data_IF_601369135212
#
_entry.id   IF_601369135212
#
_cell.length_a   1.000
_cell.length_b   1.000
_cell.length_c   1.000
_cell.angle_alpha   90.00
_cell.angle_beta   90.00
_cell.angle_gamma   90.00
#
_symmetry.space_group_name_H-M   'P 1'
#
loop_
_entity.id
_entity.type
_entity.pdbx_description
1 polymer ?
#
# COMPACT_ATOMS: atom_id res chain seq x y z
N UNK A 1 2.06 -73.64 -64.29
CA UNK A 1 2.63 -71.79 -64.44
C UNK A 1 3.00 -71.42 -65.64
N UNK A 2 1.82 -70.10 -65.34
CA UNK A 2 1.38 -69.16 -67.04
C UNK A 2 0.99 -68.08 -66.59
N UNK A 3 2.15 -66.96 -66.79
CA UNK A 3 2.80 -65.92 -66.24
C UNK A 3 0.88 -64.80 -66.78
N UNK A 4 -0.01 -64.57 -65.40
CA UNK A 4 -0.77 -63.76 -65.99
C UNK A 4 0.00 -62.41 -66.51
N UNK A 5 -0.81 -61.51 -67.88
CA UNK A 5 0.08 -61.06 -68.88
C UNK A 5 -0.46 -59.18 -68.01
N UNK A 6 0.18 -58.45 -67.47
CA UNK A 6 0.12 -57.92 -66.59
C UNK A 6 -0.79 -56.39 -66.94
N UNK A 7 -1.32 -56.41 -67.68
CA UNK A 7 -2.11 -55.07 -68.24
C UNK A 7 -3.74 -55.35 -68.19
N UNK A 8 -4.66 -55.87 -68.13
CA UNK A 8 -5.72 -56.17 -68.16
C UNK A 8 -6.68 -55.64 -67.25
N UNK A 9 -7.55 -54.41 -67.74
CA UNK A 9 -8.57 -53.78 -67.21
C UNK A 9 -9.33 -55.09 -66.02
N UNK A 10 -9.63 -53.94 -65.15
CA UNK A 10 -10.35 -54.62 -64.17
C UNK A 10 -11.54 -54.98 -64.25
N UNK A 11 -12.58 -55.83 -63.57
CA UNK A 11 -14.32 -56.25 -64.02
C UNK A 11 -15.05 -54.84 -63.45
N UNK A 12 -14.25 -53.91 -63.15
CA UNK A 12 -15.02 -52.49 -62.59
C UNK A 12 -15.18 -51.66 -63.93
N UNK A 13 -13.94 -51.25 -64.34
CA UNK A 13 -13.59 -50.94 -65.57
C UNK A 13 -14.66 -51.35 -66.93
N UNK A 14 -14.20 -52.64 -66.98
CA UNK A 14 -14.84 -53.63 -67.76
C UNK A 14 -16.45 -52.75 -67.79
N UNK A 15 -17.31 -53.22 -66.53
CA UNK A 15 -18.42 -52.98 -66.24
C UNK A 15 -18.61 -51.34 -66.87
N UNK A 16 -17.41 -50.13 -66.61
CA UNK A 16 -18.09 -48.85 -66.45
C UNK A 16 -17.96 -49.13 -68.07
N UNK A 17 -17.74 -49.43 -68.93
CA UNK A 17 -17.75 -49.70 -70.43
C UNK A 17 -18.80 -50.03 -71.04
N UNK A 18 -19.26 -51.29 -70.04
CA UNK A 18 -20.65 -51.56 -70.71
C UNK A 18 -21.82 -50.84 -70.47
N UNK A 19 -21.46 -49.96 -69.38
CA UNK A 19 -22.47 -48.78 -68.75
C UNK A 19 -22.42 -47.48 -69.41
N UNK A 20 -21.12 -47.58 -70.59
CA UNK A 20 -20.88 -46.07 -71.23
C UNK A 20 -20.64 -45.18 -69.94
N UNK A 21 -20.07 -45.40 -68.98
CA UNK A 21 -19.53 -44.40 -68.03
C UNK A 21 -18.43 -44.25 -68.00
N UNK A 22 -17.39 -44.31 -68.63
CA UNK A 22 -15.91 -43.93 -69.02
C UNK A 22 -16.23 -42.57 -69.88
N UNK A 23 -15.41 -41.64 -69.73
CA UNK A 23 -14.86 -40.97 -70.73
C UNK A 23 -14.67 -41.25 -72.03
N UNK A 24 -14.78 -40.95 -73.12
CA UNK A 24 -14.15 -40.40 -74.45
C UNK A 24 -13.28 -41.92 -74.63
N UNK A 25 -11.79 -41.20 -74.06
CA UNK A 25 -10.60 -41.10 -73.99
C UNK A 25 -10.29 -43.01 -73.97
N UNK A 26 -11.06 -42.63 -72.27
CA UNK A 26 -10.85 -44.07 -72.02
C UNK A 26 -11.58 -44.95 -72.65
N UNK A 27 -12.81 -44.72 -73.22
CA UNK A 27 -13.75 -46.04 -73.95
C UNK A 27 -13.28 -46.42 -75.48
N UNK A 28 -12.60 -45.35 -76.07
CA UNK A 28 -11.30 -45.57 -76.98
C UNK A 28 -10.16 -46.71 -76.22
N UNK A 29 -9.72 -46.39 -75.60
CA UNK A 29 -8.27 -47.04 -74.98
C UNK A 29 -9.01 -48.54 -74.58
N UNK A 30 -9.75 -49.14 -73.98
CA UNK A 30 -10.37 -50.29 -73.42
C UNK A 30 -10.96 -51.05 -74.73
N UNK A 31 -11.52 -49.98 -76.23
CA UNK A 31 -11.92 -51.00 -77.29
C UNK A 31 -10.54 -51.38 -78.06
N UNK A 32 -9.88 -50.08 -77.77
CA UNK A 32 -8.23 -50.84 -78.39
C UNK A 32 -7.61 -52.20 -77.60
N UNK A 33 -7.50 -52.07 -76.64
CA UNK A 33 -7.24 -53.09 -75.49
C UNK A 33 -8.08 -54.65 -76.21
N UNK A 34 -9.84 -54.68 -76.04
CA UNK A 34 -10.23 -55.68 -76.06
C UNK A 34 -10.23 -56.25 -77.79
N UNK A 35 -9.91 -55.91 -78.38
CA UNK A 35 -8.89 -56.46 -79.93
C UNK A 35 -8.21 -57.12 -79.91
N UNK A 36 -7.00 -57.43 -78.40
CA UNK A 36 -5.79 -57.51 -78.11
C UNK A 36 -5.79 -58.60 -77.23
N UNK A 37 -6.70 -58.72 -76.41
CA UNK A 37 -7.32 -59.58 -74.98
C UNK A 37 -8.42 -60.08 -75.23
N UNK A 38 -8.44 -61.32 -75.31
CA UNK A 38 -9.21 -62.35 -75.45
C UNK A 38 -9.99 -62.55 -74.19
N UNK A 39 -9.45 -62.83 -73.04
CA UNK A 39 -10.01 -62.76 -71.69
C UNK A 39 -11.66 -61.70 -71.40
N UNK A 40 -10.49 -60.65 -71.67
CA UNK A 40 -11.42 -59.34 -71.52
C UNK A 40 -12.95 -58.77 -72.07
N UNK A 41 -12.62 -59.84 -73.93
CA UNK A 41 -13.33 -59.58 -74.42
C UNK A 41 -14.61 -60.53 -74.17
N UNK A 42 -14.12 -61.45 -74.10
CA UNK A 42 -15.32 -62.51 -73.21
C UNK A 42 -16.34 -62.13 -71.89
N UNK A 43 -15.33 -61.57 -71.10
CA UNK A 43 -15.97 -60.74 -70.11
C UNK A 43 -17.40 -59.79 -70.43
N UNK A 44 -16.52 -58.68 -71.34
CA UNK A 44 -17.78 -57.71 -71.49
C UNK A 44 -18.65 -58.32 -72.01
N UNK A 45 -18.13 -59.43 -72.91
CA UNK A 45 -19.88 -60.15 -73.88
C UNK A 45 -20.62 -61.16 -73.35
N UNK A 46 -19.90 -61.82 -71.89
CA UNK A 46 -21.05 -62.17 -70.66
C UNK A 46 -21.88 -60.82 -70.29
N UNK A 47 -21.30 -59.60 -70.06
CA UNK A 47 -21.66 -58.47 -69.16
C UNK A 47 -22.97 -58.02 -70.00
N UNK A 48 -22.64 -57.74 -71.58
CA UNK A 48 -23.89 -57.41 -72.47
C UNK A 48 -24.49 -58.40 -72.12
N UNK A 49 -24.62 -59.61 -72.42
CA UNK A 49 -25.73 -60.52 -72.37
C UNK A 49 -26.44 -60.11 -71.19
N UNK A 50 -25.99 -60.47 -70.10
CA UNK A 50 -26.63 -60.23 -68.77
C UNK A 50 -27.38 -59.05 -68.87
N UNK A 51 -26.74 -58.08 -69.68
CA UNK A 51 -27.38 -56.85 -69.33
C UNK A 51 -28.90 -56.95 -70.77
N UNK A 52 -28.69 -57.27 -71.55
CA UNK A 52 -29.67 -57.72 -72.25
C UNK A 52 -30.98 -58.72 -71.88
N UNK A 53 -30.56 -59.43 -70.83
CA UNK A 53 -31.45 -61.09 -70.40
C UNK A 53 -32.14 -59.84 -69.17
N UNK A 54 -31.43 -59.04 -68.43
CA UNK A 54 -32.07 -58.15 -67.20
C UNK A 54 -33.07 -57.12 -67.63
N UNK A 55 -33.20 -56.54 -69.43
CA UNK A 55 -33.58 -55.45 -69.75
C UNK A 55 -34.70 -56.19 -70.46
N UNK A 56 -34.77 -57.22 -70.88
CA UNK A 56 -35.70 -58.18 -71.32
C UNK A 56 -36.86 -58.89 -70.84
N UNK A 57 -36.10 -58.64 -69.15
CA UNK A 57 -37.25 -59.29 -68.13
C UNK A 57 -37.68 -58.13 -67.53
N UNK A 58 -37.73 -56.80 -67.31
CA UNK A 58 -38.12 -55.62 -66.99
C UNK A 58 -38.69 -54.64 -67.72
N UNK A 59 -40.03 -55.00 -67.56
CA UNK A 59 -41.36 -53.91 -67.79
C UNK A 59 -41.14 -52.96 -67.10
N UNK A 60 -40.93 -51.38 -67.65
CA UNK A 60 -40.79 -50.01 -67.07
C UNK A 60 -41.86 -49.80 -66.16
N UNK A 61 -41.26 -50.38 -64.88
CA UNK A 61 -41.91 -49.68 -63.46
C UNK A 61 -41.97 -48.73 -63.47
N UNK A 62 -42.84 -47.68 -63.38
CA UNK A 62 -42.65 -45.87 -63.11
C UNK A 62 -42.25 -45.65 -61.60
N UNK A 63 -41.19 -45.59 -61.43
CA UNK A 63 -41.52 -45.01 -59.67
C UNK A 63 -42.71 -43.80 -59.25
N UNK A 64 -43.02 -44.14 -58.01
CA UNK A 64 -43.63 -43.20 -57.57
C UNK A 64 -43.44 -41.99 -57.44
N UNK A 65 -43.54 -40.51 -58.20
CA UNK A 65 -42.90 -39.35 -57.50
C UNK A 65 -42.63 -38.75 -56.87
N UNK A 66 -43.23 -39.36 -55.71
CA UNK A 66 -43.05 -38.96 -54.31
C UNK A 66 -41.88 -39.91 -53.33
N UNK A 67 -40.87 -40.95 -54.10
CA UNK A 67 -40.21 -41.32 -53.68
C UNK A 67 -38.59 -40.92 -53.88
N UNK A 68 -38.36 -39.77 -54.53
CA UNK A 68 -37.08 -39.37 -54.53
C UNK A 68 -37.07 -38.18 -53.61
N UNK A 69 -38.34 -37.34 -53.17
CA UNK A 69 -38.39 -36.12 -52.31
C UNK A 69 -38.25 -37.02 -50.59
N UNK A 70 -39.02 -38.03 -50.00
CA UNK A 70 -38.75 -38.72 -49.08
C UNK A 70 -37.10 -39.74 -48.96
N UNK A 71 -36.43 -39.61 -50.24
CA UNK A 71 -35.21 -40.30 -50.10
C UNK A 71 -34.44 -38.60 -49.45
N UNK A 72 -34.91 -37.90 -50.46
CA UNK A 72 -33.83 -36.28 -50.05
C UNK A 72 -33.93 -36.32 -48.85
N UNK A 73 -35.42 -36.02 -48.19
CA UNK A 73 -35.49 -35.86 -46.63
C UNK A 73 -34.97 -36.86 -45.73
N UNK A 74 -34.43 -38.36 -46.13
CA UNK A 74 -34.07 -38.84 -45.19
C UNK A 74 -32.63 -38.53 -45.23
N UNK A 75 -31.76 -38.48 -46.31
CA UNK A 75 -30.68 -37.60 -46.57
C UNK A 75 -30.00 -36.51 -45.70
N UNK A 76 -31.17 -35.89 -45.86
CA UNK A 76 -30.51 -34.32 -45.15
C UNK A 76 -29.99 -33.13 -46.10
N UNK A 77 -28.92 -32.61 -45.42
CA UNK A 77 -28.37 -31.76 -46.64
C UNK A 77 -27.47 -32.81 -47.76
N UNK A 78 -26.95 -33.58 -47.26
CA UNK A 78 -26.37 -34.70 -47.66
C UNK A 78 -26.67 -35.16 -49.02
N UNK A 79 -28.00 -34.53 -49.44
CA UNK A 79 -28.58 -35.28 -50.33
C UNK A 79 -28.06 -35.11 -52.02
N UNK A 80 -27.83 -33.81 -51.91
CA UNK A 80 -27.25 -33.16 -53.46
C UNK A 80 -25.75 -33.55 -53.55
N UNK A 81 -25.51 -34.33 -52.87
CA UNK A 81 -23.44 -34.83 -52.86
C UNK A 81 -23.69 -35.90 -53.58
N UNK A 82 -22.58 -36.09 -54.93
CA UNK A 82 -22.63 -37.24 -55.43
C UNK A 82 -22.18 -38.54 -54.82
N UNK A 83 -22.47 -40.20 -54.87
CA UNK A 83 -22.68 -41.23 -54.08
C UNK A 83 -20.80 -41.35 -54.01
N UNK A 84 -20.08 -41.08 -55.32
CA UNK A 84 -18.86 -41.14 -55.30
C UNK A 84 -17.61 -40.53 -54.24
N UNK A 85 -18.06 -39.18 -53.82
CA UNK A 85 -17.86 -37.92 -53.16
C UNK A 85 -17.81 -38.74 -51.67
N UNK A 86 -18.37 -39.36 -51.26
CA UNK A 86 -18.59 -39.82 -49.94
C UNK A 86 -17.51 -40.83 -49.49
N UNK A 87 -16.63 -40.62 -48.40
CA UNK A 87 -16.03 -41.65 -48.17
C UNK A 87 -16.48 -42.76 -47.46
N UNK A 88 -16.63 -44.31 -48.05
CA UNK A 88 -16.94 -45.22 -47.49
C UNK A 88 -16.17 -45.42 -45.94
N UNK A 89 -16.81 -44.60 -45.11
CA UNK A 89 -16.59 -44.51 -43.69
C UNK A 89 -16.74 -46.53 -43.51
N UNK A 90 -15.75 -47.10 -42.96
CA UNK A 90 -15.46 -48.93 -42.28
C UNK A 90 -16.33 -48.34 -41.25
N UNK A 91 -17.29 -49.21 -40.61
CA UNK A 91 -18.18 -49.07 -39.58
C UNK A 91 -16.78 -49.52 -37.92
N UNK A 92 -16.88 -48.62 -37.40
CA UNK A 92 -15.53 -48.96 -36.45
C UNK A 92 -15.97 -49.91 -35.59
N UNK A 93 -15.29 -50.62 -35.40
CA UNK A 93 -16.23 -52.11 -34.36
C UNK A 93 -15.93 -51.96 -32.97
N UNK A 94 -16.58 -50.29 -32.61
CA UNK A 94 -16.33 -49.94 -31.23
C UNK A 94 -17.17 -49.12 -31.13
N UNK A 95 -18.75 -48.49 -31.90
CA UNK A 95 -19.47 -47.85 -30.59
C UNK A 95 -20.66 -48.01 -30.98
N UNK A 96 -21.54 -48.32 -30.12
CA UNK A 96 -22.82 -48.61 -30.34
C UNK A 96 -23.84 -47.37 -31.19
N UNK A 97 -24.58 -47.73 -32.10
CA UNK A 97 -25.39 -46.91 -32.98
C UNK A 97 -25.08 -45.66 -33.06
N UNK A 98 -24.80 -45.13 -34.34
CA UNK A 98 -24.13 -44.13 -35.04
C UNK A 98 -25.44 -43.28 -34.85
N UNK A 99 -25.30 -42.59 -34.36
CA UNK A 99 -26.62 -41.40 -33.47
C UNK A 99 -26.59 -40.58 -34.66
N UNK A 100 -27.73 -40.58 -34.99
CA UNK A 100 -28.36 -39.81 -35.94
C UNK A 100 -28.25 -37.82 -35.82
N UNK A 101 -27.69 -37.11 -36.62
CA UNK A 101 -27.64 -35.99 -35.76
C UNK A 101 -28.72 -35.17 -35.15
N UNK A 102 -28.81 -34.91 -33.97
CA UNK A 102 -29.93 -34.56 -33.33
C UNK A 102 -29.63 -32.87 -33.16
N UNK A 103 -29.98 -31.79 -33.91
CA UNK A 103 -30.11 -30.31 -33.93
C UNK A 103 -30.00 -30.05 -32.60
N UNK A 104 -30.77 -30.58 -31.54
CA UNK A 104 -30.57 -30.24 -30.34
C UNK A 104 -29.27 -30.31 -29.35
N UNK A 105 -28.68 -31.53 -29.66
CA UNK A 105 -27.00 -31.58 -28.85
C UNK A 105 -26.01 -30.33 -29.69
N UNK A 106 -25.67 -29.81 -30.71
CA UNK A 106 -25.06 -28.84 -31.63
C UNK A 106 -25.67 -27.61 -30.52
N UNK A 107 -26.66 -26.89 -30.52
CA UNK A 107 -27.06 -26.10 -29.46
C UNK A 107 -26.52 -26.25 -28.06
N UNK A 108 -27.15 -27.47 -27.07
CA UNK A 108 -26.81 -27.80 -25.89
C UNK A 108 -24.90 -27.42 -26.00
N UNK A 109 -23.97 -27.67 -26.78
CA UNK A 109 -22.83 -27.65 -27.31
C UNK A 109 -22.26 -26.32 -27.19
N UNK A 110 -23.11 -25.74 -28.02
CA UNK A 110 -22.69 -24.13 -28.25
C UNK A 110 -22.94 -23.27 -26.77
N UNK A 111 -23.86 -23.55 -26.37
CA UNK A 111 -24.42 -22.69 -24.87
C UNK A 111 -23.36 -23.00 -24.20
N UNK A 112 -22.88 -24.37 -23.85
CA UNK A 112 -21.85 -24.84 -22.83
C UNK A 112 -20.53 -24.39 -23.52
N UNK A 113 -20.08 -24.14 -24.76
CA UNK A 113 -18.96 -23.59 -24.84
C UNK A 113 -19.24 -21.73 -24.36
N UNK A 114 -20.09 -21.27 -25.26
CA UNK A 114 -20.56 -19.51 -24.12
C UNK A 114 -20.22 -19.25 -23.47
N UNK A 115 -21.25 -20.36 -21.88
CA UNK A 115 -21.04 -20.17 -20.71
C UNK A 115 -19.24 -20.33 -20.47
N UNK A 116 -18.69 -21.30 -20.60
CA UNK A 116 -17.21 -21.67 -20.48
C UNK A 116 -16.91 -19.92 -20.72
N UNK A 117 -16.47 -19.93 -22.01
CA UNK A 117 -15.65 -18.81 -22.27
C UNK A 117 -15.81 -17.55 -21.84
N UNK A 118 -17.19 -17.17 -21.45
CA UNK A 118 -17.74 -15.96 -21.01
C UNK A 118 -17.18 -16.17 -19.00
N UNK A 119 -17.24 -16.96 -18.53
CA UNK A 119 -16.52 -17.64 -17.00
C UNK A 119 -15.08 -17.73 -17.16
N UNK A 120 -14.67 -17.97 -18.24
CA UNK A 120 -13.14 -17.87 -18.57
C UNK A 120 -12.26 -16.65 -18.49
N UNK A 121 -13.35 -15.72 -19.01
CA UNK A 121 -13.03 -14.14 -19.34
C UNK A 121 -13.36 -13.30 -17.72
N UNK A 122 -14.26 -13.45 -17.33
CA UNK A 122 -14.49 -12.95 -15.97
C UNK A 122 -13.39 -13.26 -14.75
N UNK A 123 -13.24 -14.99 -14.61
CA UNK A 123 -12.23 -15.28 -13.77
C UNK A 123 -10.99 -14.31 -14.11
N UNK A 124 -10.71 -14.42 -15.47
CA UNK A 124 -9.55 -13.38 -15.98
C UNK A 124 -9.72 -12.11 -15.34
N UNK A 125 -10.31 -11.48 -15.40
CA UNK A 125 -10.79 -9.95 -15.19
C UNK A 125 -10.45 -9.73 -13.70
N UNK A 126 -11.40 -10.78 -12.97
CA UNK A 126 -11.35 -10.88 -11.72
C UNK A 126 -9.83 -11.22 -11.16
N UNK A 127 -8.88 -12.33 -11.70
CA UNK A 127 -7.67 -12.28 -10.97
C UNK A 127 -6.63 -11.11 -11.70
N UNK A 128 -7.22 -10.33 -12.71
CA UNK A 128 -6.08 -9.31 -13.03
C UNK A 128 -6.26 -8.25 -12.18
N UNK A 129 -7.73 -7.92 -12.09
CA UNK A 129 -7.74 -6.92 -10.88
C UNK A 129 -7.60 -7.27 -9.44
N UNK A 130 -7.43 -8.46 -9.01
CA UNK A 130 -7.29 -9.12 -7.81
C UNK A 130 -5.73 -8.94 -7.42
N UNK A 131 -5.52 -9.03 -8.83
CA UNK A 131 -3.04 -8.83 -8.66
C UNK A 131 -2.53 -7.68 -8.86
N UNK A 132 -3.20 -6.87 -9.72
CA UNK A 132 -2.91 -5.37 -9.97
C UNK A 132 -3.28 -4.82 -8.77
N UNK A 133 -4.76 -4.97 -7.72
CA UNK A 133 -4.46 -4.58 -6.85
C UNK A 133 -3.84 -4.27 -5.91
N UNK A 134 -3.00 -2.58 -5.40
CA UNK A 134 -2.04 -2.33 -4.80
C UNK A 134 -2.30 -3.34 -3.56
N UNK A 135 -1.04 -4.23 -3.78
CA UNK A 135 -1.09 -5.63 -2.51
C UNK A 135 -0.88 -5.50 -1.13
N UNK A 136 -0.42 -4.32 -0.57
CA UNK A 136 -0.13 -3.80 0.51
C UNK A 136 -1.39 -2.37 1.40
N UNK A 137 -2.25 -3.06 2.31
CA UNK A 137 -2.58 -2.91 3.47
C UNK A 137 -1.28 -2.97 4.74
N UNK A 138 -0.74 -1.88 4.34
CA UNK A 138 0.32 -2.17 5.46
C UNK A 138 0.10 -2.64 6.40
N UNK A 139 0.26 -3.91 7.35
CA UNK A 139 -0.26 -4.04 8.59
C UNK A 139 0.63 -2.84 9.61
N UNK A 140 -0.01 -2.16 10.18
CA UNK A 140 0.24 -1.12 11.38
C UNK A 140 0.79 -1.97 12.33
N UNK A 141 1.70 -2.54 13.04
CA UNK A 141 1.66 -2.97 13.71
C UNK A 141 2.31 -2.49 14.92
N UNK A 142 1.97 -1.94 16.26
CA UNK A 142 2.38 -0.99 16.94
C UNK A 142 2.80 0.15 17.25
N UNK A 143 1.84 0.80 16.47
CA UNK A 143 2.18 2.63 16.05
C UNK A 143 3.40 3.16 17.03
N UNK A 144 3.33 2.99 18.31
CA UNK A 144 4.15 3.58 19.39
C UNK A 144 5.30 3.74 19.07
N UNK A 145 6.07 3.04 18.44
CA UNK A 145 7.65 3.11 18.19
C UNK A 145 7.94 4.09 17.20
N UNK A 146 6.93 4.09 16.32
CA UNK A 146 7.17 5.08 15.19
C UNK A 146 6.95 6.70 16.01
N UNK A 147 5.84 6.10 15.99
CA UNK A 147 5.12 7.44 16.50
C UNK A 147 5.93 8.54 17.50
N UNK A 148 6.87 7.60 18.66
CA UNK A 148 7.76 8.23 19.55
C UNK A 148 9.03 8.80 18.72
N UNK A 149 9.28 8.12 17.42
CA UNK A 149 10.52 8.57 16.69
C UNK A 149 10.23 9.52 15.56
N UNK A 150 8.85 9.70 15.22
CA UNK A 150 8.58 10.81 14.53
C UNK A 150 8.65 11.73 15.54
N UNK A 151 7.36 11.98 16.42
CA UNK A 151 7.53 12.89 17.55
C UNK A 151 9.24 13.48 18.22
N UNK A 152 9.93 12.52 18.11
CA UNK A 152 11.14 13.02 18.53
C UNK A 152 11.64 13.75 17.52
N UNK A 153 11.17 13.62 16.68
CA UNK A 153 11.78 14.40 15.09
C UNK A 153 11.55 15.54 15.10
N UNK A 154 10.01 15.81 15.49
CA UNK A 154 8.95 17.05 14.92
C UNK A 154 9.79 17.78 16.50
N UNK A 155 9.72 17.27 17.35
CA UNK A 155 10.92 18.18 19.05
C UNK A 155 12.18 18.87 18.04
N UNK A 156 12.63 18.21 17.75
CA UNK A 156 13.79 18.71 16.75
C UNK A 156 14.01 20.02 15.96
N UNK A 157 12.83 20.25 15.71
CA UNK A 157 11.96 21.17 14.73
C UNK A 157 11.43 22.90 15.62
N UNK A 158 11.62 21.93 17.02
CA UNK A 158 11.09 23.37 17.64
C UNK A 158 12.26 24.28 18.10
N UNK A 159 11.48 25.57 18.04
CA UNK A 159 12.62 26.62 18.27
C UNK A 159 13.55 26.21 20.02
N UNK A 160 12.16 25.63 21.00
CA UNK A 160 12.99 26.26 22.21
C UNK A 160 12.44 24.60 22.87
N UNK A 161 12.28 23.33 22.23
CA UNK A 161 12.03 22.37 22.51
C UNK A 161 13.26 21.35 22.69
N UNK A 162 13.72 20.34 23.92
CA UNK A 162 15.07 20.29 24.41
C UNK A 162 14.94 18.81 23.50
N UNK A 163 15.58 18.45 22.05
CA UNK A 163 15.55 17.30 21.55
C UNK A 163 15.96 15.70 22.43
N UNK A 164 16.96 16.49 23.23
CA UNK A 164 17.14 15.16 23.79
C UNK A 164 16.40 14.40 24.64
N UNK A 165 15.13 14.67 24.93
CA UNK A 165 13.98 14.42 25.77
C UNK A 165 13.44 13.35 24.54
N UNK A 166 13.29 13.70 23.41
CA UNK A 166 12.62 12.88 22.53
C UNK A 166 13.59 11.74 21.90
N UNK A 167 14.84 11.91 22.16
CA UNK A 167 15.91 11.05 22.17
C UNK A 167 16.00 9.72 23.23
N UNK A 168 15.92 10.11 24.89
CA UNK A 168 15.43 9.10 25.81
C UNK A 168 14.37 8.72 26.17
N UNK A 169 13.03 9.29 25.26
CA UNK A 169 11.74 8.74 25.49
C UNK A 169 11.48 7.34 24.78
N UNK A 170 12.42 7.96 23.08
CA UNK A 170 12.27 7.03 22.21
C UNK A 170 13.34 5.83 22.53
N UNK A 171 14.19 5.74 23.11
CA UNK A 171 15.11 4.67 23.76
C UNK A 171 14.87 3.52 24.66
N UNK A 172 14.50 2.47 24.35
CA UNK A 172 13.59 1.60 25.32
C UNK A 172 14.96 1.18 26.34
N UNK A 173 16.12 1.06 25.78
CA UNK A 173 17.48 1.07 26.98
C UNK A 173 17.73 1.70 28.00
N UNK A 174 16.59 2.88 27.71
CA UNK A 174 16.97 3.82 29.09
C UNK A 174 16.11 3.30 30.42
N UNK A 175 16.69 3.30 31.32
CA UNK A 175 16.25 2.57 32.42
C UNK A 175 14.92 3.31 33.15
N UNK A 176 13.98 2.75 33.70
CA UNK A 176 13.02 3.23 34.28
C UNK A 176 13.42 3.13 35.99
N UNK A 177 12.99 4.38 36.44
CA UNK A 177 14.11 3.90 38.15
C UNK A 177 12.36 5.08 38.76
N UNK A 178 12.41 3.98 39.79
CA UNK A 178 11.38 4.40 40.78
C UNK A 178 11.38 5.61 41.81
N UNK A 179 11.09 6.40 42.14
CA UNK A 179 10.98 7.58 42.86
C UNK A 179 10.88 9.12 42.29
N UNK A 180 11.15 9.99 43.10
CA UNK A 180 10.50 11.18 42.86
C UNK A 180 11.74 12.01 41.40
N UNK A 181 11.89 12.75 40.55
CA UNK A 181 12.84 12.96 39.62
C UNK A 181 14.12 13.39 40.70
N UNK A 182 15.42 13.01 39.93
CA UNK A 182 16.77 13.57 40.72
C UNK A 182 16.66 14.84 40.64
N UNK A 183 17.62 15.50 41.88
CA UNK A 183 17.31 17.08 42.39
C UNK A 183 18.35 17.49 41.27
N UNK A 184 19.14 16.62 40.08
CA UNK A 184 20.00 16.96 39.22
C UNK A 184 19.08 18.46 38.66
N UNK A 185 19.27 19.17 38.59
CA UNK A 185 19.06 21.00 37.69
C UNK A 185 18.88 22.26 38.60
N UNK A 186 18.67 23.26 38.25
CA UNK A 186 19.06 24.33 39.13
C UNK A 186 17.54 24.17 39.82
N UNK A 187 17.89 25.19 41.58
CA UNK A 187 17.34 24.50 42.12
C UNK A 187 15.71 25.58 42.41
N UNK A 188 14.96 24.82 42.06
CA UNK A 188 13.33 25.91 42.28
C UNK A 188 13.29 26.42 43.62
N UNK A 189 14.52 27.41 44.21
CA UNK A 189 14.41 28.32 45.12
C UNK A 189 13.74 29.59 44.70
N UNK A 190 12.50 29.80 45.08
CA UNK A 190 11.72 30.75 44.61
C UNK A 190 11.94 31.67 43.95
N UNK A 191 11.86 31.40 42.20
CA UNK A 191 12.63 32.71 41.09
C UNK A 191 11.44 33.52 41.46
N UNK A 192 11.20 34.62 42.16
CA UNK A 192 10.60 35.58 41.87
C UNK A 192 10.31 36.48 40.75
N UNK A 193 9.18 35.85 40.06
CA UNK A 193 9.24 36.34 38.51
C UNK A 193 8.80 37.75 38.79
N UNK A 194 9.69 38.51 38.48
CA UNK A 194 9.61 40.33 38.18
C UNK A 194 8.93 40.90 37.45
N UNK A 195 9.07 40.54 36.38
CA UNK A 195 8.58 41.03 34.86
C UNK A 195 7.31 40.07 34.29
N UNK A 196 6.13 40.98 33.98
CA UNK A 196 5.44 40.12 33.03
C UNK A 196 5.19 41.06 31.86
N UNK A 197 4.93 40.23 30.70
CA UNK A 197 4.68 40.45 30.01
C UNK A 197 5.90 40.99 28.66
N UNK A 198 5.79 41.99 27.69
CA UNK A 198 6.96 41.93 26.64
C UNK A 198 8.27 41.75 26.67
N UNK A 199 9.33 42.07 27.86
CA UNK A 199 10.44 41.73 27.90
C UNK A 199 10.41 40.32 28.32
N UNK A 200 9.68 39.55 28.53
CA UNK A 200 9.78 37.94 28.30
C UNK A 200 9.60 37.49 27.35
N UNK A 201 8.82 37.71 26.63
CA UNK A 201 8.88 37.50 24.83
C UNK A 201 10.37 38.08 24.34
N UNK A 202 10.57 38.92 24.89
CA UNK A 202 12.22 39.41 23.81
C UNK A 202 13.17 37.99 24.70
N UNK A 203 12.90 37.35 25.80
CA UNK A 203 13.84 36.54 26.10
C UNK A 203 13.70 35.04 25.13
N UNK A 204 12.37 35.07 24.75
CA UNK A 204 12.15 33.78 24.15
C UNK A 204 12.26 34.10 22.59
N UNK A 205 12.22 34.98 21.98
CA UNK A 205 12.78 35.79 20.63
C UNK A 205 14.50 35.32 20.54
N UNK A 206 14.89 36.14 21.40
CA UNK A 206 16.61 36.20 21.78
C UNK A 206 17.10 34.30 21.83
N UNK A 207 16.08 33.71 22.51
CA UNK A 207 16.70 32.44 22.70
C UNK A 207 16.55 31.72 21.40
N UNK A 208 15.32 31.88 20.18
CA UNK A 208 14.79 31.20 19.37
C UNK A 208 16.03 31.33 18.26
N UNK A 209 16.61 32.62 18.44
CA UNK A 209 17.84 32.74 17.69
C UNK A 209 19.06 32.38 17.93
N UNK A 210 19.34 32.16 19.12
CA UNK A 210 20.43 31.65 19.86
C UNK A 210 20.51 30.12 19.34
N UNK A 211 19.14 29.47 19.33
CA UNK A 211 19.26 28.07 18.92
C UNK A 211 19.63 28.01 17.29
N UNK A 212 19.34 29.05 16.66
CA UNK A 212 19.33 28.73 14.70
C UNK A 212 20.63 29.13 14.75
N UNK A 213 21.37 30.22 15.57
CA UNK A 213 22.49 30.94 15.40
C UNK A 213 24.14 30.22 15.87
N UNK A 214 23.74 29.82 17.37
CA UNK A 214 25.00 29.15 17.66
C UNK A 214 25.30 27.99 17.56
N UNK A 215 26.73 27.57 17.06
CA UNK A 215 26.97 26.12 17.72
C UNK A 215 27.58 25.59 19.36
N UNK A 216 26.47 24.80 19.79
CA UNK A 216 26.56 24.03 21.14
C UNK A 216 27.47 22.83 21.14
N UNK A 217 27.70 22.62 22.10
CA UNK A 217 28.22 21.36 22.26
C UNK A 217 28.40 20.87 23.83
N UNK A 218 27.54 19.74 24.16
CA UNK A 218 27.86 19.63 25.82
C UNK A 218 27.33 18.41 26.12
N UNK A 219 26.80 17.82 27.73
CA UNK A 219 26.47 16.59 27.58
C UNK A 219 25.25 17.33 28.61
N UNK A 220 23.52 17.32 28.54
CA UNK A 220 22.61 17.44 29.12
C UNK A 220 21.95 15.85 29.79
N UNK A 221 22.05 16.63 30.65
CA UNK A 221 20.65 14.88 31.83
C UNK A 221 19.47 15.23 31.36
N UNK A 222 18.67 14.58 31.32
CA UNK A 222 17.20 14.24 31.15
C UNK A 222 16.63 13.33 31.55
N UNK A 223 15.69 13.46 32.16
CA UNK A 223 15.01 13.07 32.99
C UNK A 223 13.20 13.26 32.87
N UNK A 224 12.46 12.35 32.12
CA UNK A 224 11.17 12.02 31.83
C UNK A 224 10.18 11.06 33.09
N UNK A 225 8.80 11.33 33.20
CA UNK A 225 8.07 10.74 34.01
C UNK A 225 6.97 9.96 32.79
N UNK A 226 7.94 8.54 33.12
CA UNK A 226 7.45 7.44 32.15
C UNK A 226 6.55 6.27 33.56
N UNK A 227 4.94 6.69 32.98
CA UNK A 227 4.02 5.92 34.01
C UNK A 227 4.19 6.31 35.79
N UNK A 228 4.55 5.74 36.62
CA UNK A 228 4.45 5.49 38.12
C UNK A 228 6.23 6.34 38.19
N UNK A 229 7.11 6.16 37.48
CA UNK A 229 8.61 6.32 37.56
C UNK A 229 9.09 7.43 37.10
N UNK A 230 10.54 7.67 36.73
CA UNK A 230 10.95 8.62 35.65
C UNK A 230 12.12 7.54 34.99
N UNK A 231 12.52 8.26 33.55
CA UNK A 231 13.49 7.41 32.91
C UNK A 231 14.31 8.62 32.57
N UNK A 232 15.90 8.27 32.85
CA UNK A 232 16.94 9.01 32.95
C UNK A 232 17.94 8.77 32.62
N UNK A 233 18.48 9.34 31.91
CA UNK A 233 19.37 9.50 30.44
C UNK A 233 20.46 10.63 30.64
N UNK A 234 21.99 10.35 30.01
CA UNK A 234 22.89 11.06 29.86
C UNK A 234 23.10 11.67 28.35
N UNK A 235 22.45 12.86 27.53
CA UNK A 235 22.73 13.12 26.44
C UNK A 235 24.03 13.56 25.22
N UNK A 236 24.87 13.20 24.97
CA UNK A 236 26.07 14.46 24.13
C UNK A 236 25.83 14.72 23.39
N UNK A 237 25.40 16.10 23.32
CA UNK A 237 24.76 17.00 22.27
C UNK A 237 25.72 17.67 21.17
N UNK A 238 25.23 18.13 20.36
CA UNK A 238 26.20 18.66 19.55
C UNK A 238 25.58 19.61 18.02
N UNK A 239 24.95 20.80 18.27
CA UNK A 239 24.33 21.58 17.48
C UNK A 239 24.88 22.56 16.46
N UNK A 240 24.81 21.87 15.23
CA UNK A 240 25.71 22.76 14.20
C UNK A 240 24.73 23.96 13.47
N UNK A 241 24.85 25.79 13.70
CA UNK A 241 23.93 26.00 13.02
C UNK A 241 23.87 26.21 11.35
N UNK A 242 22.45 25.91 10.31
CA UNK A 242 22.27 25.12 9.71
C UNK A 242 22.91 23.95 8.61
N UNK A 243 23.01 23.02 9.75
CA UNK A 243 23.43 21.73 9.12
C UNK A 243 22.72 20.82 10.81
N UNK A 244 22.35 20.84 11.50
CA UNK A 244 21.70 19.94 12.44
C UNK A 244 22.12 20.13 13.99
N UNK A 245 21.32 19.13 14.74
CA UNK A 245 22.05 18.28 16.05
C UNK A 245 22.15 16.68 15.93
N UNK A 246 23.08 16.55 16.70
CA UNK A 246 23.39 15.45 16.70
C UNK A 246 24.10 14.66 18.27
N UNK A 247 23.07 13.69 18.71
CA UNK A 247 22.60 13.24 19.68
C UNK A 247 23.67 12.29 19.89
N UNK A 248 24.00 11.39 21.29
CA UNK A 248 24.74 10.21 21.19
C UNK A 248 24.34 9.93 23.12
N UNK A 249 23.38 8.87 23.05
CA UNK A 249 22.80 8.06 24.22
C UNK A 249 23.73 7.40 24.43
N UNK A 250 25.30 7.35 24.67
CA UNK A 250 25.58 5.84 25.40
C UNK A 250 25.73 5.03 24.36
N UNK A 251 26.30 5.13 22.69
CA UNK A 251 26.24 4.05 22.28
C UNK A 251 25.62 4.51 20.90
N UNK A 252 24.16 4.83 20.92
CA UNK A 252 23.14 5.26 20.45
C UNK A 252 23.25 6.47 19.50
N UNK A 253 23.94 6.83 18.58
CA UNK A 253 23.85 8.22 17.99
C UNK A 253 22.82 8.53 16.93
N UNK A 254 22.68 9.36 16.73
CA UNK A 254 20.89 9.82 16.49
C UNK A 254 22.02 11.47 15.32
N UNK A 255 21.46 11.83 14.47
CA UNK A 255 21.16 12.88 13.71
C UNK A 255 20.19 14.08 12.98
N UNK A 256 19.77 14.78 13.75
CA UNK A 256 18.49 15.67 13.17
C UNK A 256 19.09 16.83 12.21
N UNK A 257 18.54 16.95 10.90
CA UNK A 257 19.35 18.04 9.95
C UNK A 257 17.96 19.16 10.76
N UNK A 258 18.71 20.53 10.41
CA UNK A 258 18.40 21.51 10.46
C UNK A 258 17.51 22.21 9.77
N UNK A 259 16.18 22.03 9.96
CA UNK A 259 15.25 22.46 9.35
C UNK A 259 14.74 24.01 9.28
N UNK A 260 14.19 24.79 8.26
CA UNK A 260 13.76 26.28 8.74
C UNK A 260 12.42 26.18 10.03
N UNK A 261 13.40 26.91 10.96
CA UNK A 261 12.27 26.50 12.18
C UNK A 261 11.31 27.77 12.09
N UNK A 262 10.15 27.33 12.25
CA UNK A 262 8.51 28.39 12.67
C UNK A 262 9.06 29.11 13.35
N UNK A 263 8.85 30.66 12.82
CA UNK A 263 9.10 31.70 13.84
C UNK A 263 8.08 31.60 15.18
N UNK A 264 8.58 32.08 16.46
CA UNK A 264 7.26 31.70 17.78
C UNK A 264 6.76 33.07 17.31
N UNK A 265 5.18 32.68 16.81
CA UNK A 265 4.57 34.24 16.37
C UNK A 265 3.69 34.38 17.84
N UNK A 266 3.97 35.87 18.06
CA UNK A 266 3.63 36.65 19.10
C UNK A 266 2.08 35.82 19.77
N UNK A 267 1.79 35.85 18.71
CA UNK A 267 -0.20 35.08 19.21
C UNK A 267 -0.56 33.56 19.43
N UNK A 268 0.52 32.81 19.25
CA UNK A 268 0.74 31.22 19.89
C UNK A 268 0.84 31.40 21.47
N UNK A 269 1.00 32.79 21.98
CA UNK A 269 1.62 32.96 23.85
C UNK A 269 0.10 33.54 24.05
N UNK A 270 -1.11 33.89 23.53
CA UNK A 270 -2.17 34.46 24.02
C UNK A 270 -2.93 34.20 25.03
N UNK A 271 -2.91 32.10 25.06
CA UNK A 271 -3.23 31.65 25.91
C UNK A 271 -2.09 31.15 27.38
N UNK A 272 -1.02 31.97 27.09
CA UNK A 272 -0.04 31.86 27.82
C UNK A 272 0.58 33.34 28.90
N UNK A 273 0.24 32.99 30.11
CA UNK A 273 0.56 34.24 30.98
C UNK A 273 2.65 34.28 30.90
N UNK A 274 3.30 34.99 30.30
CA UNK A 274 4.76 35.07 30.77
C UNK A 274 4.97 36.10 31.89
N UNK A 275 6.33 35.11 32.67
CA UNK A 275 6.73 35.61 33.76
C UNK A 275 8.05 35.35 33.32
N UNK A 276 9.07 36.43 33.97
CA UNK A 276 10.78 36.26 33.82
C UNK A 276 11.48 37.16 35.07
N UNK A 277 12.19 36.50 35.41
CA UNK A 277 13.60 36.70 36.18
C UNK A 277 14.76 36.56 35.22
N UNK A 278 15.67 37.93 35.24
CA UNK A 278 17.15 37.91 34.72
C UNK A 278 17.97 37.84 36.02
N UNK A 279 18.73 36.62 35.24
CA UNK A 279 19.94 36.11 36.13
C UNK A 279 19.59 36.03 37.55
N UNK A 280 18.45 34.85 37.00
CA UNK A 280 18.04 34.69 38.33
C UNK A 280 18.77 33.12 38.85
N UNK A 281 19.31 32.62 38.27
CA UNK A 281 20.40 31.57 38.92
C UNK A 281 21.49 30.73 38.28
N UNK A 282 21.92 29.80 37.90
CA UNK A 282 23.24 28.76 37.31
C UNK A 282 23.14 27.90 37.09
N UNK A 283 23.50 27.70 35.47
CA UNK A 283 23.09 26.02 35.10
C UNK A 283 24.39 25.98 34.40
N UNK A 284 25.04 25.06 34.51
CA UNK A 284 26.32 24.05 33.72
C UNK A 284 27.36 25.21 34.17
N UNK A 285 27.23 26.18 34.88
CA UNK A 285 27.88 27.52 35.77
C UNK A 285 28.18 28.62 34.85
N UNK A 286 27.20 28.33 33.56
CA UNK A 286 26.74 29.99 32.96
C UNK A 286 25.45 30.52 34.34
N UNK A 287 25.21 32.07 34.54
CA UNK A 287 24.50 32.59 34.50
C UNK A 287 23.17 32.27 33.55
N UNK A 288 22.13 32.75 34.61
CA UNK A 288 20.83 32.25 33.23
C UNK A 288 19.66 32.86 34.25
N UNK A 289 19.32 33.74 33.20
CA UNK A 289 17.73 34.00 33.49
C UNK A 289 16.69 33.15 33.21
N UNK A 290 15.55 33.44 33.67
CA UNK A 290 14.32 32.05 33.65
C UNK A 290 13.34 32.84 33.11
N UNK A 291 11.96 32.20 32.26
CA UNK A 291 11.12 32.17 31.67
C UNK A 291 10.27 31.44 32.20
N UNK A 292 9.43 31.83 32.48
CA UNK A 292 7.95 30.53 33.08
C UNK A 292 6.57 31.20 32.00
N UNK A 293 6.12 30.10 31.28
CA UNK A 293 4.89 30.06 30.70
C UNK A 293 3.89 29.35 31.80
N UNK A 294 2.57 30.03 32.11
CA UNK A 294 1.56 29.46 33.22
C UNK A 294 0.51 29.71 31.84
N UNK A 295 -0.45 28.53 32.27
CA UNK A 295 -2.04 28.41 31.41
C UNK A 295 -2.71 28.63 32.63
N UNK A 296 -4.38 28.68 32.35
CA UNK A 296 -5.48 28.47 33.74
C UNK A 296 -4.74 27.38 34.52
N UNK A 297 -4.36 26.28 34.25
CA UNK A 297 -3.80 24.68 34.69
C UNK A 297 -2.40 25.51 35.66
N UNK A 298 -2.14 26.46 35.52
CA UNK A 298 -1.38 26.55 36.40
C UNK A 298 0.56 26.50 35.03
N UNK A 299 1.85 26.48 35.61
CA UNK A 299 3.01 26.32 34.71
C UNK A 299 2.78 25.29 34.41
N UNK A 300 3.45 25.70 32.44
CA UNK A 300 3.12 24.67 31.69
C UNK A 300 4.63 24.26 31.47
N UNK A 301 5.78 25.28 31.15
CA UNK A 301 7.33 25.32 30.91
C UNK A 301 7.95 26.35 31.31
N UNK A 302 9.09 26.05 31.82
CA UNK A 302 9.90 27.21 32.38
C UNK A 302 11.29 26.81 31.40
N UNK A 303 12.03 27.69 31.33
CA UNK A 303 13.46 27.64 30.56
C UNK A 303 14.01 28.71 31.30
N UNK A 304 15.61 28.23 31.81
CA UNK A 304 16.70 28.67 31.61
C UNK A 304 17.78 28.95 30.48
N UNK A 305 17.51 30.50 30.57
CA UNK A 305 18.18 30.64 29.82
C UNK A 305 19.64 31.34 29.86
N UNK A 306 20.64 31.21 28.91
CA UNK A 306 22.05 31.85 29.20
C UNK A 306 22.12 33.36 29.39
N UNK A 307 22.46 34.06 30.20
CA UNK A 307 22.21 35.43 30.34
C UNK A 307 23.02 35.95 28.85
N UNK A 308 24.22 35.80 29.01
CA UNK A 308 25.11 36.16 27.72
C UNK A 308 24.57 35.60 26.43
N UNK A 309 24.46 34.72 26.41
CA UNK A 309 24.14 34.13 24.95
C UNK A 309 22.74 34.29 24.51
N UNK A 310 21.51 33.97 25.29
CA UNK A 310 20.03 33.79 25.14
C UNK A 310 20.09 32.04 25.08
N UNK A 311 21.08 31.70 25.09
CA UNK A 311 20.96 30.43 24.28
C UNK A 311 20.18 29.21 26.00
N UNK A 312 18.83 28.46 25.03
CA UNK A 312 18.27 27.18 26.38
C UNK A 312 19.25 26.34 27.10
N UNK A 313 19.42 26.89 27.82
CA UNK A 313 20.60 25.62 29.16
C UNK A 313 19.62 24.58 30.02
N UNK A 314 18.49 25.04 30.53
CA UNK A 314 17.48 24.20 30.99
C UNK A 314 16.01 24.56 30.85
N UNK A 315 15.02 23.33 30.80
CA UNK A 315 13.79 23.41 30.52
C UNK A 315 12.85 22.47 31.59
N UNK A 316 12.13 23.06 32.11
CA UNK A 316 11.19 21.79 32.89
C UNK A 316 10.16 22.21 32.49
N UNK A 317 9.21 21.38 32.06
CA UNK A 317 8.09 21.03 31.96
C UNK A 317 7.14 20.26 32.51
N UNK A 318 5.52 21.15 32.52
CA UNK A 318 4.58 20.42 33.08
C UNK A 318 3.41 20.41 32.93
N UNK A 319 2.66 19.08 33.43
CA UNK A 319 1.37 19.32 32.92
C UNK A 319 0.21 18.70 34.19
N UNK A 320 -0.57 19.67 34.28
CA UNK A 320 -1.58 20.38 35.35
C UNK A 320 -0.95 20.24 36.42
N UNK A 321 0.18 21.32 36.32
CA UNK A 321 1.35 21.68 37.47
C UNK A 321 2.46 20.47 38.06
N UNK A 322 2.04 19.65 37.60
CA UNK A 322 3.33 18.15 37.80
C UNK A 322 4.28 18.10 36.98
N UNK A 323 5.44 18.25 37.06
CA UNK A 323 6.52 17.89 36.58
C UNK A 323 6.46 16.93 35.79
N UNK A 324 6.60 16.56 34.36
CA UNK A 324 6.68 15.75 33.62
C UNK A 324 8.25 15.62 32.79
N UNK A 325 8.47 16.40 32.73
CA UNK A 325 9.87 16.39 31.76
C UNK A 325 10.90 17.67 32.62
N UNK A 326 11.77 16.89 32.88
CA UNK A 326 13.44 18.24 32.92
C UNK A 326 14.53 17.82 32.28
N UNK A 327 14.88 18.91 31.29
CA UNK A 327 16.19 18.59 30.82
C UNK A 327 17.03 19.37 30.73
N UNK A 328 18.66 19.45 30.97
CA UNK A 328 19.28 20.47 30.41
C UNK A 328 20.75 20.28 30.54
N UNK A 329 21.73 21.06 30.40
CA UNK A 329 23.26 20.90 30.54
C UNK A 329 23.80 20.55 31.77
N UNK A 330 24.56 19.24 31.82
CA UNK A 330 25.54 19.55 32.94
C UNK A 330 27.28 20.27 33.04
N UNK A 331 27.15 20.11 31.33
CA UNK A 331 28.22 20.84 30.85
C UNK A 331 28.11 21.22 29.38
N UNK A 332 28.25 22.27 29.20
CA UNK A 332 27.88 23.26 28.04
C UNK A 332 29.13 24.17 27.44
N UNK A 333 29.65 24.15 26.10
CA UNK A 333 30.35 25.13 25.13
C UNK A 333 29.46 25.87 23.83
N UNK A 334 29.41 26.77 24.15
CA UNK A 334 28.49 27.64 23.41
C UNK A 334 29.55 28.71 22.56
N UNK A 335 29.21 28.73 21.12
CA UNK A 335 29.94 29.46 20.03
C UNK A 335 31.29 28.85 19.70
N UNK A 336 31.29 27.53 19.76
CA UNK A 336 32.29 26.34 19.75
C UNK A 336 31.94 25.35 18.66
N UNK A 337 31.87 24.93 17.61
CA UNK A 337 31.76 24.21 16.71
C UNK A 337 32.93 23.11 16.98
N UNK A 338 32.37 21.65 16.66
CA UNK A 338 33.02 20.66 16.66
C UNK A 338 32.73 19.75 15.40
N UNK A 339 33.97 19.30 14.79
CA UNK A 339 33.72 18.09 14.07
C UNK A 339 32.22 17.25 14.53
N UNK A 340 30.98 17.27 13.80
CA UNK A 340 30.27 16.27 13.88
C UNK A 340 30.65 14.58 13.18
N UNK A 341 31.35 14.06 14.63
CA UNK A 341 31.90 12.47 13.67
C UNK A 341 30.45 11.34 13.29
N UNK A 342 30.41 11.54 11.78
CA UNK A 342 29.86 10.03 11.44
C UNK A 342 28.21 9.95 11.87
N UNK A 343 27.39 10.85 12.43
CA UNK A 343 26.39 10.67 12.48
C UNK A 343 25.53 10.43 10.88
N UNK A 344 24.83 9.25 10.52
CA UNK A 344 24.83 9.27 8.94
C UNK A 344 23.51 10.02 8.95
N UNK A 345 23.51 11.14 7.95
CA UNK A 345 22.39 12.08 7.79
C UNK A 345 21.59 11.29 7.05
N UNK A 346 20.38 10.99 7.41
CA UNK A 346 19.41 10.36 6.64
C UNK A 346 18.57 11.66 6.20
N UNK A 347 19.19 11.94 4.41
CA UNK A 347 18.39 12.72 3.21
C UNK A 347 17.16 11.74 3.57
N UNK A 348 16.07 12.48 4.11
CA UNK A 348 14.50 12.48 4.58
C UNK A 348 14.01 13.46 3.27
N UNK A 349 13.57 12.65 1.97
CA UNK A 349 13.14 13.06 1.01
C UNK A 349 11.39 13.92 1.50
N UNK A 350 11.37 15.01 1.62
CA UNK A 350 10.12 15.89 1.76
C UNK A 350 9.50 15.42 0.26
N UNK A 351 8.20 14.14 0.58
CA UNK A 351 7.32 14.20 -0.51
C UNK A 351 6.38 15.08 -0.39
N UNK A 352 5.55 15.49 -2.18
CA UNK A 352 4.28 16.36 -1.82
C UNK A 352 3.59 15.88 -0.90
N UNK A 353 2.83 16.36 -0.11
CA UNK A 353 2.12 15.94 0.98
C UNK A 353 0.32 15.94 0.77
N UNK A 354 -0.31 14.77 1.00
CA UNK A 354 -1.95 14.83 0.83
C UNK A 354 -2.41 16.43 1.58
N UNK A 355 -3.39 16.01 1.58
CA UNK A 355 -4.62 17.10 2.33
C UNK A 355 -4.95 16.42 3.61
N UNK A 356 -3.78 17.47 4.71
CA UNK A 356 -4.18 17.30 5.98
C UNK A 356 -5.25 18.43 6.71
N UNK A 357 -5.53 17.55 8.44
CA UNK A 357 -6.50 18.29 8.95
C UNK A 357 -6.63 19.36 9.67
N UNK A 358 -7.20 20.02 10.07
CA UNK A 358 -7.22 21.63 10.54
C UNK A 358 -7.64 21.23 12.33
N UNK A 359 -6.45 21.48 13.09
CA UNK A 359 -7.29 21.62 14.60
C UNK A 359 -7.19 22.53 15.39
N UNK A 360 -8.39 23.25 14.94
CA UNK A 360 -8.36 24.31 15.22
C UNK A 360 -7.89 25.40 15.65
N UNK A 361 -7.83 25.96 16.81
CA UNK A 361 -6.54 26.88 17.05
C UNK A 361 -4.98 26.46 16.94
N UNK A 362 -4.70 25.21 17.05
CA UNK A 362 -3.68 25.17 17.21
C UNK A 362 -2.80 24.92 15.73
N UNK A 363 -1.29 26.24 15.67
CA UNK A 363 -1.07 26.02 14.21
C UNK A 363 -0.60 24.74 13.36
N UNK A 364 -0.63 24.75 12.10
CA UNK A 364 0.03 24.13 11.43
C UNK A 364 1.36 24.36 11.39
N UNK A 365 2.80 23.61 12.07
CA UNK A 365 3.83 23.81 11.81
C UNK A 365 4.69 23.01 10.27
N UNK A 366 4.79 22.08 10.36
CA UNK A 366 5.43 20.74 9.29
C UNK A 366 4.30 20.04 8.56
N UNK A 367 4.75 19.83 7.62
CA UNK A 367 3.95 18.55 6.85
C UNK A 367 4.54 17.42 6.19
N UNK A 368 5.15 16.39 6.25
CA UNK A 368 6.64 15.08 6.03
C UNK A 368 5.22 14.37 5.01
N UNK A 369 5.67 13.49 3.56
CA UNK A 369 5.03 12.43 3.47
C UNK A 369 5.93 11.64 3.12
N UNK A 370 6.34 10.46 3.27
CA UNK A 370 6.77 9.35 2.87
C UNK A 370 5.65 9.02 1.47
N UNK A 371 7.01 8.68 0.30
CA UNK A 371 6.36 8.49 -0.63
C UNK A 371 5.48 6.82 -0.95
N UNK A 372 5.21 6.02 0.50
CA UNK A 372 4.25 4.88 0.99
C UNK A 372 3.13 4.61 1.42
N UNK A 373 2.91 6.12 1.37
CA UNK A 373 1.21 6.73 1.96
C UNK A 373 1.61 7.05 3.32
N UNK A 374 2.47 7.62 4.35
CA UNK A 374 2.77 7.97 5.30
C UNK A 374 2.47 9.39 4.69
N UNK A 375 1.81 10.22 5.94
CA UNK A 375 1.70 11.51 5.88
C UNK A 375 1.80 11.90 7.50
N UNK A 376 2.40 12.75 7.64
CA UNK A 376 2.68 13.19 9.08
C UNK A 376 2.47 14.36 9.09
N UNK A 377 1.89 15.26 10.24
CA UNK A 377 1.61 16.71 10.41
C UNK A 377 1.81 17.09 11.34
N UNK A 378 2.76 18.18 11.97
CA UNK A 378 3.17 18.27 13.30
C UNK A 378 2.45 19.80 13.49
N UNK A 379 1.48 19.85 14.60
CA UNK A 379 1.00 21.42 14.89
C UNK A 379 1.42 21.51 16.28
N UNK A 380 1.73 22.60 16.65
CA UNK A 380 2.21 23.45 17.99
C UNK A 380 2.25 24.97 18.09
N UNK A 381 2.50 25.21 19.09
CA UNK A 381 2.38 26.89 19.61
C UNK A 381 3.83 26.96 20.58
N UNK A 382 4.82 26.45 20.17
CA UNK A 382 5.68 26.39 21.16
C UNK A 382 5.90 25.92 22.20
N UNK A 383 4.80 25.79 23.07
CA UNK A 383 4.61 24.80 24.19
C UNK A 383 4.48 23.61 23.89
N UNK A 384 3.35 23.22 22.86
CA UNK A 384 2.75 22.15 22.76
C UNK A 384 3.03 21.50 21.72
N UNK A 385 3.29 20.64 21.79
CA UNK A 385 3.72 19.57 20.38
C UNK A 385 2.66 18.87 20.04
N UNK A 386 1.84 18.41 18.70
CA UNK A 386 1.75 17.25 18.36
C UNK A 386 1.81 16.96 17.26
N UNK A 387 2.13 15.58 16.84
CA UNK A 387 2.44 14.87 15.55
C UNK A 387 0.87 13.89 15.22
N UNK A 388 0.77 14.32 14.03
CA UNK A 388 -0.68 13.68 13.47
C UNK A 388 0.08 12.53 12.39
N UNK A 389 -0.08 11.00 12.34
CA UNK A 389 0.20 10.62 11.38
C UNK A 389 -0.95 9.54 10.59
N UNK A 390 -0.99 9.70 9.65
CA UNK A 390 -2.14 9.48 8.51
C UNK A 390 -1.29 8.26 7.99
N UNK A 391 -1.93 6.87 7.94
CA UNK A 391 -1.36 6.18 6.99
C UNK A 391 -1.92 4.97 6.49
N UNK A 392 -2.12 4.50 5.28
CA UNK A 392 -3.06 3.77 4.60
C UNK A 392 -2.72 1.92 5.28
N UNK A 393 -3.84 1.36 5.75
CA UNK A 393 -3.31 0.24 6.46
C UNK A 393 -4.18 -0.47 7.04
N UNK A 394 -3.22 -1.11 8.11
CA UNK A 394 -4.90 -1.90 9.25
C UNK A 394 -3.91 -1.94 10.77
N UNK A 395 -4.96 -1.54 11.82
CA UNK A 395 -4.16 -1.75 13.13
C UNK A 395 -3.77 -2.93 13.48
N UNK A 396 -2.44 -2.69 14.12
CA UNK A 396 -2.61 -3.81 15.15
C UNK A 396 -2.05 -3.31 15.98
N UNK A 397 -2.94 -2.68 17.04
CA UNK A 397 -2.24 -2.35 18.35
C UNK A 397 -1.15 -3.46 19.34
N UNK A 398 -0.07 -2.50 19.89
CA UNK A 398 1.00 -3.74 20.60
C UNK A 398 0.18 -3.80 22.08
N UNK A 399 0.84 -4.79 22.62
CA UNK A 399 0.46 -5.14 24.01
C UNK A 399 -0.33 -4.13 25.07
N UNK A 400 0.73 -2.91 24.88
CA UNK A 400 0.97 -1.17 26.15
C UNK A 400 -0.09 -0.83 25.65
N UNK A 401 -1.08 -0.70 24.64
CA UNK A 401 -1.50 0.20 24.26
C UNK A 401 -3.49 -0.52 25.10
N UNK A 402 -3.88 -0.03 25.47
CA UNK A 402 -5.25 0.39 26.99
C UNK A 402 -6.46 0.51 25.03
N UNK A 403 -7.23 -0.36 25.15
CA UNK A 403 -8.51 -0.25 24.16
C UNK A 403 -9.14 1.21 24.92
N UNK A 404 -9.82 2.04 24.64
CA UNK A 404 -10.74 3.49 25.01
C UNK A 404 -12.09 3.06 24.78
N UNK A 405 -12.83 2.33 24.74
CA UNK A 405 -14.42 1.99 24.27
C UNK A 405 -15.30 3.42 24.22
N UNK A 406 -15.03 4.17 25.69
CA UNK A 406 -15.82 5.77 24.60
C UNK A 406 -15.20 6.73 23.39
N UNK A 407 -14.09 6.49 23.38
CA UNK A 407 -13.22 7.37 22.36
C UNK A 407 -12.84 6.51 21.19
N UNK A 408 -13.33 5.19 21.16
CA UNK A 408 -12.91 4.15 19.98
C UNK A 408 -10.95 4.16 19.83
N UNK A 409 -10.60 4.61 21.08
CA UNK A 409 -9.29 4.33 19.97
C UNK A 409 -7.90 3.86 21.04
N UNK A 410 -6.85 2.90 20.85
CA UNK A 410 -6.10 2.60 21.75
C UNK A 410 -5.15 3.63 22.14
N UNK A 411 -4.52 3.59 23.40
CA UNK A 411 -3.51 4.18 24.25
C UNK A 411 -2.61 3.65 24.88
N UNK A 412 -1.40 4.85 24.57
CA UNK A 412 -0.38 4.40 25.35
C UNK A 412 -0.04 5.83 25.97
N UNK A 413 -0.15 5.73 27.82
CA UNK A 413 0.06 6.49 28.30
C UNK A 413 1.15 7.07 29.24
N UNK A 414 2.38 7.35 28.46
CA UNK A 414 3.68 6.66 29.27
C UNK A 414 4.43 8.59 30.17
N UNK A 415 3.79 9.12 29.97
CA UNK A 415 3.52 10.58 30.97
C UNK A 415 4.65 11.75 30.42
N UNK A 416 5.19 11.16 29.00
CA UNK A 416 6.19 12.19 28.31
C UNK A 416 4.77 12.79 27.25
N UNK A 417 4.23 11.54 26.51
CA UNK A 417 3.60 11.95 25.74
C UNK A 417 2.72 10.50 25.81
N UNK A 418 1.12 11.09 25.37
CA UNK A 418 -0.06 10.64 24.59
C UNK A 418 0.15 9.92 23.84
N UNK A 419 0.19 8.64 23.70
CA UNK A 419 -0.18 8.45 21.68
C UNK A 419 -1.57 7.86 21.78
N UNK A 420 -2.42 8.04 21.18
CA UNK A 420 -3.55 7.80 20.47
C UNK A 420 -3.41 6.68 19.38
N UNK A 421 -4.11 5.63 18.90
CA UNK A 421 -3.89 4.81 17.33
C UNK A 421 -5.42 4.31 17.29
N UNK A 422 -5.70 4.66 15.73
CA UNK A 422 -7.34 4.17 15.77
C UNK A 422 -7.08 3.92 14.23
N UNK A 423 -8.28 3.27 14.20
CA UNK A 423 -8.65 2.76 12.32
C UNK A 423 -10.10 3.57 12.11
N UNK A 424 -9.45 4.08 11.14
CA UNK A 424 -10.58 5.47 10.52
C UNK A 424 -10.74 4.38 9.00
N UNK A 425 -11.75 3.83 8.29
CA UNK A 425 -12.00 3.57 7.21
C UNK A 425 -10.82 2.27 6.74
N UNK A 426 -9.82 2.92 5.72
CA UNK A 426 -8.35 2.05 5.11
C UNK A 426 -7.59 2.52 5.50
N UNK A 427 -7.46 3.61 6.72
CA UNK A 427 -6.25 4.43 7.14
C UNK A 427 -6.09 4.19 8.86
N UNK A 428 -4.81 4.32 9.40
CA UNK A 428 -4.57 4.24 10.84
C UNK A 428 -4.05 5.37 10.82
N UNK A 429 -4.86 6.17 12.08
CA UNK A 429 -4.10 7.52 12.42
C UNK A 429 -3.89 7.62 14.00
N UNK A 430 -2.91 7.90 14.15
CA UNK A 430 -1.97 7.67 14.98
C UNK A 430 -1.78 9.43 15.59
N UNK A 431 -1.66 9.95 16.95
CA UNK A 431 -1.23 11.23 17.33
C UNK A 431 -1.08 11.02 18.53
N UNK A 432 -0.08 11.67 18.38
CA UNK A 432 1.37 11.82 19.81
C UNK A 432 1.44 13.08 20.53
N UNK A 433 1.38 13.59 21.28
CA UNK A 433 1.17 15.04 22.15
C UNK A 433 2.20 14.80 23.42
N UNK A 434 2.72 15.81 23.82
CA UNK A 434 3.28 16.51 25.02
C UNK A 434 2.20 17.08 25.72
N UNK A 435 1.38 17.55 25.17
CA UNK A 435 0.48 17.99 25.78
C UNK A 435 -0.65 17.29 26.72
N UNK A 436 -1.82 17.72 27.37
CA UNK A 436 -2.41 16.95 28.28
C UNK A 436 -3.48 16.06 27.85
N UNK A 437 -4.19 14.67 28.76
CA UNK A 437 -4.17 13.99 27.91
C UNK A 437 -6.02 14.60 27.28
N UNK A 438 -6.74 15.81 28.16
CA UNK A 438 -7.44 16.42 27.52
C UNK A 438 -7.48 16.77 25.85
N UNK A 439 -6.43 17.20 25.64
CA UNK A 439 -5.70 17.62 24.39
C UNK A 439 -6.04 16.84 23.10
N UNK A 440 -5.32 15.12 23.70
CA UNK A 440 -5.32 14.36 23.19
C UNK A 440 -7.11 13.46 22.56
N UNK A 441 -7.64 13.96 23.91
CA UNK A 441 -8.64 13.56 23.57
C UNK A 441 -9.69 14.50 22.31
N UNK A 442 -9.45 15.92 22.60
CA UNK A 442 -10.61 16.98 21.98
C UNK A 442 -9.65 16.39 20.47
N UNK A 443 -8.31 16.36 20.29
CA UNK A 443 -7.81 16.00 18.73
C UNK A 443 -8.43 14.75 18.22
N UNK A 444 -8.20 13.57 18.71
CA UNK A 444 -8.94 12.84 18.73
C UNK A 444 -10.18 12.45 17.85
N UNK A 445 -11.30 13.49 18.83
CA UNK A 445 -12.82 13.64 18.71
C UNK A 445 -12.95 14.48 17.48
N UNK A 446 -11.88 15.41 17.33
CA UNK A 446 -11.78 16.05 15.65
C UNK A 446 -11.76 15.58 14.42
N UNK A 447 -10.69 14.38 14.66
CA UNK A 447 -10.07 13.71 13.44
C UNK A 447 -11.30 12.59 12.80
N UNK A 448 -11.12 11.80 11.61
CA UNK A 448 -12.39 10.79 11.15
C UNK A 448 -12.14 9.56 12.17
N UNK A 449 -13.28 9.42 12.31
CA UNK A 449 -13.79 7.76 13.06
C UNK A 449 -14.31 7.15 11.94
N UNK A 450 -14.22 6.66 10.77
CA UNK A 450 -14.78 5.91 10.00
C UNK A 450 -15.00 4.90 10.28
N UNK A 451 -16.22 3.57 10.10
CA UNK A 451 -16.08 2.54 10.18
C UNK A 451 -15.01 1.60 9.65
N UNK A 452 -14.31 0.57 10.00
CA UNK A 452 -13.09 -0.03 8.99
C UNK A 452 -13.45 -0.48 7.84
N UNK A 453 -13.15 -0.05 6.69
CA UNK A 453 -13.56 -0.50 5.42
C UNK A 453 -13.00 -1.92 5.70
N UNK A 454 -13.83 -3.18 5.81
CA UNK A 454 -13.72 -5.10 5.58
C UNK A 454 -13.95 -5.04 3.66
N UNK A 455 -12.53 -4.38 3.74
CA UNK A 455 -12.41 -4.91 1.94
C UNK A 455 -13.06 -5.65 1.29
N UNK A 456 -14.06 -6.07 1.29
CA UNK A 456 -14.39 -7.47 0.13
C UNK A 456 -13.85 -7.35 -1.10
N UNK A 457 -13.43 -9.02 -1.05
CA UNK A 457 -12.95 -9.29 -2.81
C UNK A 457 -13.16 -8.50 -4.00
N UNK A 458 -14.59 -8.42 -3.51
CA UNK A 458 -15.04 -7.12 -4.99
C UNK A 458 -14.49 -5.81 -4.74
N UNK A 459 -13.79 -4.99 -3.64
CA UNK A 459 -13.52 -4.11 -3.58
C UNK A 459 -11.85 -3.85 -4.61
N UNK A 460 -11.34 -4.69 -3.73
CA UNK A 460 -9.98 -5.59 -4.36
C UNK A 460 -9.88 -5.14 -5.54
N UNK A 461 -10.76 -6.08 -6.00
CA UNK A 461 -10.82 -6.16 -7.57
C UNK A 461 -10.90 -4.93 -8.09
N UNK A 462 -11.58 -4.04 -7.45
CA UNK A 462 -12.37 -2.78 -8.82
C UNK A 462 -11.02 -1.82 -8.44
N UNK A 463 -10.44 -1.63 -7.48
CA UNK A 463 -9.51 -0.90 -6.57
C UNK A 463 -8.17 -1.55 -7.80
N UNK A 464 -7.91 -2.56 -8.22
CA UNK A 464 -7.10 -2.85 -9.11
C UNK A 464 -7.14 -2.37 -10.34
N UNK A 465 -8.82 -2.86 -10.75
CA UNK A 465 -9.07 -2.57 -12.49
C UNK A 465 -9.21 -0.68 -12.56
N UNK A 466 -8.99 -0.01 -11.32
CA UNK A 466 -9.24 1.30 -11.73
C UNK A 466 -7.41 1.82 -11.52
N UNK A 467 -6.86 1.35 -10.61
CA UNK A 467 -5.01 1.65 -10.65
C UNK A 467 -4.90 1.28 -12.05
N UNK A 468 -5.01 0.11 -12.75
CA UNK A 468 -4.46 -0.16 -14.29
C UNK A 468 -5.36 0.80 -15.34
N UNK A 469 -6.52 1.23 -14.90
CA UNK A 469 -7.19 2.61 -16.03
C UNK A 469 -6.24 3.92 -15.30
N UNK A 470 -6.31 4.20 -14.23
CA UNK A 470 -5.16 5.48 -14.05
C UNK A 470 -3.70 5.39 -14.50
N UNK A 471 -3.23 4.01 -14.41
CA UNK A 471 -1.68 3.94 -14.85
C UNK A 471 -1.55 3.70 -16.94
N UNK A 472 -2.68 3.11 -17.31
CA UNK A 472 -2.64 3.05 -18.54
C UNK A 472 -3.41 4.36 -19.66
N UNK A 473 -3.96 5.55 -18.66
CA UNK A 473 -4.98 6.09 -19.19
C UNK A 473 -6.20 5.95 -19.87
N UNK A 474 -6.56 4.35 -19.31
CA UNK A 474 -8.08 4.12 -20.06
C UNK A 474 -9.39 5.00 -19.05
N UNK A 475 -10.01 5.66 -20.02
CA UNK A 475 -10.78 6.67 -18.69
C UNK A 475 -12.26 5.68 -19.25
#
# INVERSE_FOLDING_TARGET
MARRPTDCFTCAELSAFVDTALSAAEQEQVAGHLVGCRTCAVEVASMRELRTLLRGSSSPVSAPGALPDRLRAIAGPGADEPLWARPFDRPAESAGYAALPSSRRSHLHRRVITTTCLFTLLAGVVLVGWVAAPANRQVVVDPTVDARTGFATALAQMPLANVAVGAVAADPSVPQQAGPASAGGPSAEEVALSELGSDCLRFLQEAQAATADLAVNGVQTVEHRDGTGWRSGTVEVANLPGFGTALDLGGSAGFTPSTEQPLLELASFGSYELGCTANAGRVAGRSASVVEATSESGTTTRWWLDSETGYPLWTDRFTDGQLVSRAGFSSVAIGKAIEISDAASPTQDLGEAGEVPSLGELPLLTVSGDGDGTIESVYGDGMITLLVSQQVGTLVPGDSMAFDAERGVHQAVDGAVTVYAWQSGDQVWTVVTDGSTELADEVSGALPHEEPTEANVVDRVVSGLVWIGARFGIR
#
